data_IF_588384593653
#
_entry.id   IF_588384593653
#
_cell.length_a   1.000
_cell.length_b   1.000
_cell.length_c   1.000
_cell.angle_alpha   90.00
_cell.angle_beta   90.00
_cell.angle_gamma   90.00
#
_symmetry.space_group_name_H-M   'P 1'
#
loop_
_entity.id
_entity.type
_entity.pdbx_description
1 polymer ?
#
# COMPACT_ATOMS: atom_id res chain seq x y z
N UNK A 1 -7.05 15.10 16.49
CA UNK A 1 -6.86 14.00 15.72
C UNK A 1 -5.95 14.33 14.53
N UNK A 2 -4.96 15.22 14.80
CA UNK A 2 -4.25 15.38 13.59
C UNK A 2 -2.41 14.26 13.78
N UNK A 3 -1.69 14.94 14.90
CA UNK A 3 -0.63 14.36 15.18
C UNK A 3 -0.29 12.90 15.48
N UNK A 4 -1.02 12.06 15.32
CA UNK A 4 -1.04 10.75 15.28
C UNK A 4 -0.65 10.45 14.04
N UNK A 5 -1.84 10.55 12.83
CA UNK A 5 -1.34 10.30 11.61
C UNK A 5 -0.53 11.09 10.85
N UNK A 6 -0.28 12.30 11.84
CA UNK A 6 0.59 12.93 11.16
C UNK A 6 2.41 12.26 10.97
N UNK A 7 2.50 11.22 12.07
CA UNK A 7 3.39 10.77 12.78
C UNK A 7 3.66 9.45 11.70
N UNK A 8 2.11 8.81 11.83
CA UNK A 8 1.86 7.30 10.89
C UNK A 8 2.62 7.64 9.30
N UNK A 9 2.12 8.97 8.73
CA UNK A 9 2.47 9.44 7.13
C UNK A 9 3.82 8.88 7.61
N UNK A 10 4.77 10.02 8.40
CA UNK A 10 6.02 10.04 8.70
C UNK A 10 6.93 8.77 8.46
N UNK A 11 6.53 7.55 9.20
CA UNK A 11 7.10 6.41 9.76
C UNK A 11 6.78 5.30 8.06
N UNK A 12 5.39 5.82 7.52
CA UNK A 12 5.09 4.76 6.66
C UNK A 12 5.75 5.24 5.17
N UNK A 13 5.62 6.72 5.16
CA UNK A 13 6.09 7.18 3.65
C UNK A 13 7.54 8.06 4.13
N UNK A 14 8.51 7.21 4.61
CA UNK A 14 9.35 8.29 5.66
C UNK A 14 10.47 8.21 4.44
N UNK A 15 10.05 8.64 3.29
CA UNK A 15 10.91 9.36 2.45
C UNK A 15 11.31 11.02 2.70
N UNK A 16 12.26 11.36 2.98
CA UNK A 16 12.49 13.18 3.10
C UNK A 16 11.93 13.78 1.11
N UNK A 17 12.21 12.55 0.54
CA UNK A 17 12.10 13.02 -0.88
C UNK A 17 10.27 13.12 -1.14
N UNK A 18 9.28 13.21 -0.34
CA UNK A 18 7.86 14.04 -0.51
C UNK A 18 7.87 15.39 -0.12
N UNK A 19 8.70 15.98 0.47
CA UNK A 19 8.85 17.14 0.70
C UNK A 19 9.56 18.17 -0.24
N UNK A 20 10.11 17.20 -1.46
CA UNK A 20 10.94 18.34 -1.98
C UNK A 20 10.40 18.50 -3.45
N UNK A 21 9.04 18.77 -3.46
CA UNK A 21 8.19 19.38 -4.37
C UNK A 21 8.35 19.41 -5.82
N UNK A 22 9.07 17.52 -6.17
CA UNK A 22 9.23 17.84 -7.51
C UNK A 22 7.90 16.57 -8.20
N UNK A 23 7.53 17.96 -9.15
CA UNK A 23 6.45 17.37 -9.88
C UNK A 23 5.21 16.79 -10.26
N UNK A 24 5.46 16.00 -9.29
CA UNK A 24 4.05 14.72 -8.86
C UNK A 24 3.25 15.22 -7.31
N UNK A 25 3.96 15.38 -6.85
CA UNK A 25 3.86 16.27 -5.47
C UNK A 25 3.14 17.15 -4.86
N UNK A 26 2.81 18.20 -6.42
CA UNK A 26 2.56 19.63 -6.28
C UNK A 26 1.17 19.48 -5.44
N UNK A 27 0.98 19.91 -4.06
CA UNK A 27 -0.11 20.65 -3.21
C UNK A 27 -0.85 21.49 -3.88
N UNK A 28 -0.81 22.00 -5.31
CA UNK A 28 -1.20 22.82 -5.48
C UNK A 28 -2.50 22.59 -6.56
N UNK A 29 -1.57 21.46 -7.42
CA UNK A 29 -2.16 20.71 -8.45
C UNK A 29 -2.76 19.54 -7.90
N UNK A 30 -3.83 19.46 -8.49
CA UNK A 30 -5.02 18.66 -8.90
C UNK A 30 -4.64 17.16 -8.74
N UNK A 31 -3.84 16.90 -9.52
CA UNK A 31 -3.48 15.59 -9.79
C UNK A 31 -2.77 15.10 -8.77
N UNK A 32 -1.21 16.13 -7.95
CA UNK A 32 -0.87 16.00 -6.61
C UNK A 32 -1.87 16.09 -5.52
N UNK A 33 -2.85 16.48 -5.52
CA UNK A 33 -3.69 16.31 -4.04
C UNK A 33 -4.32 14.68 -4.16
N UNK A 34 -4.66 14.71 -5.63
CA UNK A 34 -4.77 13.29 -5.51
C UNK A 34 -4.24 11.93 -5.28
N UNK A 35 -3.22 12.15 -5.69
CA UNK A 35 -1.95 11.04 -5.62
C UNK A 35 -1.78 11.70 -3.94
N UNK A 36 -1.57 12.34 -3.40
CA UNK A 36 -1.69 12.33 -1.74
C UNK A 36 -2.53 11.64 -0.98
N UNK A 37 -3.86 12.01 -1.54
CA UNK A 37 -5.08 11.20 -0.95
C UNK A 37 -4.74 10.15 -0.93
N UNK A 38 -4.57 9.19 -2.21
CA UNK A 38 -4.21 7.52 -2.24
C UNK A 38 -2.47 7.34 -1.34
N UNK A 39 -2.14 8.20 -1.35
CA UNK A 39 -0.70 7.55 -0.32
C UNK A 39 -1.26 7.32 1.14
N UNK A 40 -2.24 8.78 1.56
CA UNK A 40 -2.64 8.85 3.03
C UNK A 40 -4.12 7.70 3.39
N UNK A 41 -4.55 7.50 2.01
CA UNK A 41 -5.47 6.37 2.18
C UNK A 41 -4.80 5.01 2.37
N UNK A 42 -3.49 4.65 1.66
CA UNK A 42 -3.21 3.46 1.80
C UNK A 42 -2.31 3.49 2.95
N UNK A 43 -1.88 4.41 3.50
CA UNK A 43 -1.48 4.02 5.02
C UNK A 43 -2.28 3.93 6.29
N UNK A 44 -3.95 4.52 5.97
CA UNK A 44 -4.68 4.32 6.58
C UNK A 44 -5.43 2.52 6.69
N UNK A 45 -5.05 2.53 5.07
CA UNK A 45 -5.90 0.52 4.81
C UNK A 45 -4.50 0.16 5.83
N UNK A 46 -3.63 0.60 5.70
CA UNK A 46 -2.40 -0.70 6.43
C UNK A 46 -2.54 -1.18 7.52
N UNK A 47 -2.70 0.24 8.13
CA UNK A 47 -2.94 0.48 10.07
C UNK A 47 -4.26 -0.49 10.14
N UNK A 48 -5.38 -0.47 9.30
CA UNK A 48 -6.31 -1.31 9.69
C UNK A 48 -6.52 -3.15 9.51
N UNK A 49 -5.66 -2.88 8.06
CA UNK A 49 -5.31 -4.09 8.02
C UNK A 49 -3.93 -4.89 9.33
N UNK A 50 -3.41 -4.18 9.64
CA UNK A 50 -2.26 -4.62 10.76
C UNK A 50 -3.18 -4.82 12.26
N UNK A 51 -4.01 -4.22 12.29
CA UNK A 51 -5.26 -3.91 13.77
C UNK A 51 -5.83 -5.07 13.73
N UNK A 52 -6.35 -5.51 11.95
CA UNK A 52 -7.30 -6.86 12.23
C UNK A 52 -6.41 -7.61 12.02
N UNK A 53 -5.75 -7.64 11.51
CA UNK A 53 -4.48 -8.98 11.66
C UNK A 53 -4.01 -9.61 13.41
N UNK A 54 -3.92 -8.51 14.14
CA UNK A 54 -3.62 -8.58 16.13
C UNK A 54 -5.62 -9.21 16.30
N UNK A 55 -6.61 -8.49 16.05
CA UNK A 55 -7.58 -8.97 16.31
C UNK A 55 -8.26 -10.51 15.84
N UNK A 56 -7.57 -10.69 14.35
CA UNK A 56 -8.13 -11.72 13.69
C UNK A 56 -6.93 -13.04 14.70
N UNK A 57 -6.07 -12.83 14.88
CA UNK A 57 -4.92 -13.61 15.51
C UNK A 57 -5.34 -14.17 16.86
N UNK A 58 -6.11 -13.24 17.53
CA UNK A 58 -6.22 -13.43 19.07
C UNK A 58 -8.04 -14.01 19.02
N UNK A 59 -8.59 -13.88 17.94
CA UNK A 59 -9.41 -14.49 17.64
C UNK A 59 -9.55 -16.03 17.24
N UNK A 60 -8.44 -15.92 17.01
CA UNK A 60 -8.15 -17.46 16.36
C UNK A 60 -8.71 -17.66 14.44
N UNK A 61 -8.95 -16.41 14.03
CA UNK A 61 -9.63 -16.62 12.77
C UNK A 61 -7.94 -16.56 11.16
N UNK A 62 -7.38 -17.70 11.44
CA UNK A 62 -5.94 -17.28 10.66
C UNK A 62 -6.67 -17.34 9.56
N UNK A 63 -7.30 -17.96 8.85
CA UNK A 63 -7.93 -17.92 7.39
C UNK A 63 -7.89 -16.55 6.49
N UNK A 64 -7.90 -15.53 7.32
CA UNK A 64 -8.08 -14.07 7.22
C UNK A 64 -6.82 -13.83 7.20
N UNK A 65 -6.14 -14.11 7.48
CA UNK A 65 -4.19 -13.29 7.58
C UNK A 65 -3.95 -13.24 6.51
N UNK A 66 -3.70 -14.19 5.53
CA UNK A 66 -3.01 -14.37 4.12
C UNK A 66 -3.64 -12.76 3.39
N UNK A 67 -5.10 -12.64 3.49
CA UNK A 67 -6.06 -12.00 2.95
C UNK A 67 -5.62 -10.69 3.02
N UNK A 68 -5.19 -10.19 4.40
CA UNK A 68 -5.03 -9.23 4.86
C UNK A 68 -3.26 -8.56 4.70
N UNK A 69 -2.65 -9.13 4.88
CA UNK A 69 -1.12 -9.48 4.45
C UNK A 69 -0.76 -9.01 2.75
N UNK A 70 -1.79 -9.93 2.16
CA UNK A 70 -1.95 -9.34 0.95
C UNK A 70 -2.79 -8.05 0.56
N UNK A 71 -3.45 -7.39 1.00
CA UNK A 71 -3.71 -6.29 1.13
C UNK A 71 -2.64 -4.95 1.32
N UNK A 72 -2.37 -5.36 2.58
CA UNK A 72 -0.76 -4.51 3.32
C UNK A 72 0.31 -4.60 1.82
N UNK A 73 0.89 -5.97 1.37
CA UNK A 73 1.49 -5.64 0.09
C UNK A 73 1.04 -5.34 -0.81
N UNK A 74 0.39 -5.19 -1.57
CA UNK A 74 -0.53 -3.98 -2.10
C UNK A 74 -0.27 -2.85 -2.43
N UNK A 75 -0.72 -2.34 -0.71
CA UNK A 75 -0.17 -0.84 -0.50
C UNK A 75 0.94 -0.82 -0.78
N UNK A 76 1.75 -1.55 0.02
CA UNK A 76 3.41 -1.27 -0.20
C UNK A 76 3.91 -0.77 -1.65
N UNK A 77 3.89 -2.15 -2.89
CA UNK A 77 4.07 -2.38 -3.56
C UNK A 77 3.62 -0.74 -4.20
N UNK A 78 2.41 -0.57 -4.35
CA UNK A 78 1.36 0.75 -5.25
C UNK A 78 2.11 1.75 -4.88
N UNK A 79 2.69 1.82 -3.18
CA UNK A 79 3.54 3.51 -2.94
C UNK A 79 4.66 3.26 -2.92
N UNK A 80 5.30 2.43 -3.56
CA UNK A 80 6.72 2.40 -4.03
C UNK A 80 6.30 2.39 -5.47
N UNK A 81 5.67 2.12 -6.08
CA UNK A 81 5.94 2.55 -7.41
C UNK A 81 5.62 3.75 -7.85
N UNK A 82 4.66 4.77 -7.05
CA UNK A 82 4.37 6.09 -7.46
C UNK A 82 5.29 6.71 -6.65
N UNK A 83 6.23 6.33 -5.77
CA UNK A 83 7.19 6.84 -4.96
C UNK A 83 8.54 7.05 -6.26
N UNK A 84 8.67 5.73 -6.97
CA UNK A 84 9.98 6.15 -7.78
C UNK A 84 9.73 6.72 -9.16
N UNK A 85 8.08 6.58 -9.05
CA UNK A 85 7.71 7.17 -10.42
C UNK A 85 7.93 9.04 -9.95
N UNK A 86 7.79 9.26 -9.35
CA UNK A 86 7.62 11.02 -9.02
C UNK A 86 9.26 11.14 -9.25
N UNK A 87 9.99 9.74 -9.05
CA UNK A 87 11.30 10.69 -8.90
C UNK A 87 12.24 10.67 -10.46
N UNK A 88 11.66 9.92 -11.68
CA UNK A 88 11.47 9.58 -12.74
C UNK A 88 11.50 10.80 -13.74
N UNK A 89 10.62 11.67 -13.27
CA UNK A 89 10.43 13.27 -14.16
C UNK A 89 9.24 12.59 -14.99
N UNK A 90 8.96 11.15 -14.76
CA UNK A 90 7.54 11.18 -16.20
C UNK A 90 6.23 10.48 -14.90
N UNK A 91 5.39 11.27 -15.31
CA UNK A 91 3.83 11.21 -14.09
C UNK A 91 3.01 10.31 -14.53
N UNK A 92 3.06 9.19 -15.57
CA UNK A 92 2.55 8.35 -15.54
C UNK A 92 2.78 7.08 -15.86
N UNK A 93 2.29 5.85 -15.12
CA UNK A 93 2.63 4.61 -15.25
C UNK A 93 3.01 4.00 -16.70
N UNK A 94 4.04 3.47 -16.33
CA UNK A 94 4.22 2.54 -18.04
C UNK A 94 4.18 1.42 -18.11
N UNK A 95 4.15 0.92 -19.06
CA UNK A 95 3.40 -0.40 -19.38
C UNK A 95 3.99 -1.35 -18.15
N UNK A 96 5.60 -1.71 -18.29
CA UNK A 96 6.19 -2.16 -17.39
C UNK A 96 6.28 -1.82 -16.10
N UNK A 97 5.91 -1.10 -15.39
CA UNK A 97 5.24 -0.78 -14.21
C UNK A 97 3.65 -1.57 -14.06
N UNK A 98 2.87 -1.71 -14.82
CA UNK A 98 1.56 -2.22 -14.86
C UNK A 98 1.77 -3.96 -15.15
N UNK A 99 2.63 -4.59 -15.62
CA UNK A 99 3.39 -5.31 -15.61
C UNK A 99 4.37 -6.12 -14.40
N UNK A 100 4.54 -4.85 -13.78
CA UNK A 100 5.19 -5.46 -12.33
C UNK A 100 3.89 -5.61 -11.23
N UNK A 101 3.41 -4.67 -11.41
CA UNK A 101 1.97 -5.00 -10.09
C UNK A 101 1.33 -6.13 -10.72
N UNK A 102 0.65 -6.38 -11.88
CA UNK A 102 -0.05 -7.16 -12.39
C UNK A 102 0.95 -8.91 -11.75
N UNK A 103 2.01 -8.90 -11.82
CA UNK A 103 2.73 -9.78 -11.36
C UNK A 103 2.67 -9.74 -9.76
N UNK A 104 2.85 -9.02 -9.37
CA UNK A 104 2.70 -8.71 -8.20
C UNK A 104 1.69 -9.62 -7.64
N UNK A 105 0.32 -8.94 -8.02
CA UNK A 105 -1.08 -9.36 -7.91
C UNK A 105 -0.95 -10.71 -8.07
N UNK A 106 -0.81 -11.38 -9.10
CA UNK A 106 -0.50 -12.81 -9.39
C UNK A 106 0.25 -13.64 -8.08
N UNK A 107 1.15 -13.23 -7.71
CA UNK A 107 2.29 -13.94 -6.70
C UNK A 107 1.92 -13.72 -5.41
N UNK A 108 1.38 -12.81 -4.84
CA UNK A 108 0.60 -12.44 -3.74
C UNK A 108 -0.52 -12.94 -3.43
N UNK A 109 -1.19 -12.64 -4.39
CA UNK A 109 -2.65 -13.24 -4.58
C UNK A 109 -2.87 -14.65 -4.87
N UNK A 110 -1.81 -15.17 -5.64
CA UNK A 110 -2.24 -16.79 -5.18
C UNK A 110 -1.22 -17.63 -3.82
N UNK A 111 -0.41 -17.00 -3.36
CA UNK A 111 0.00 -16.96 -1.99
C UNK A 111 -1.27 -17.22 -1.31
N UNK A 112 -1.94 -16.15 -1.23
CA UNK A 112 -3.38 -15.71 -0.09
C UNK A 112 -4.21 -17.22 -0.52
N UNK A 113 -4.37 -17.63 -1.49
CA UNK A 113 -5.39 -18.20 -2.20
C UNK A 113 -5.24 -19.72 -1.89
N UNK A 114 -4.06 -20.34 -1.83
CA UNK A 114 -3.15 -21.54 -1.71
C UNK A 114 -3.60 -21.57 0.19
N UNK A 115 -3.26 -20.52 0.89
CA UNK A 115 -2.90 -20.37 2.02
C UNK A 115 -5.03 -20.66 2.64
N UNK A 116 -5.60 -20.03 2.12
CA UNK A 116 -7.40 -20.37 2.01
C UNK A 116 -7.92 -21.43 1.93
N UNK A 117 -7.29 -22.25 0.69
CA UNK A 117 -7.57 -23.32 0.40
C UNK A 117 -7.22 -24.00 1.13
N UNK A 118 -5.84 -24.41 1.94
CA UNK A 118 -5.38 -25.19 2.91
C UNK A 118 -6.15 -25.45 4.46
N UNK A 119 -6.88 -23.62 4.75
CA UNK A 119 -7.69 -23.46 5.82
C UNK A 119 -8.85 -23.82 5.78
N UNK A 120 -9.53 -24.21 4.62
CA UNK A 120 -10.50 -24.35 4.29
C UNK A 120 -10.99 -26.07 4.47
N UNK A 121 -9.10 -26.62 4.31
CA UNK A 121 -9.17 -28.52 4.23
C UNK A 121 -8.33 -28.79 5.32
N UNK A 122 -8.44 -27.88 6.31
CA UNK A 122 -8.14 -28.18 7.79
C UNK A 122 -8.89 -28.58 8.85
#
# INVERSE_FOLDING_TARGET
>A
MSKLWDWLYRVFISDKRLHDGAGLFDEYSKQGQELMSVMRFSVRLEVYCALLMIACLLSQIWWVLPWLAFMIAMCEIGRGFILNKAQSGYPYPEPTDMIGIAIAVVFFGAIALIWFIGALLA
#
